data_IF_014555480220
#
_entry.id   IF_014555480220
#
_cell.length_a   1.000
_cell.length_b   1.000
_cell.length_c   1.000
_cell.angle_alpha   90.00
_cell.angle_beta   90.00
_cell.angle_gamma   90.00
#
_symmetry.space_group_name_H-M   'P 1'
#
loop_
_entity.id
_entity.type
_entity.pdbx_description
1 polymer ?
#
# COMPACT_ATOMS: atom_id res chain seq x y z
N UNK A 1 -20.39 33.56 0.34
CA UNK A 1 -20.69 32.15 0.03
C UNK A 1 -19.44 31.91 0.87
N UNK A 2 -18.85 32.20 2.12
CA UNK A 2 -17.81 31.65 2.35
C UNK A 2 -17.04 30.08 1.96
N UNK A 3 -15.95 30.67 1.81
CA UNK A 3 -14.83 29.39 1.19
C UNK A 3 -15.15 28.10 1.86
N UNK A 4 -15.88 26.97 1.44
CA UNK A 4 -15.66 25.63 2.28
C UNK A 4 -14.16 25.55 2.28
N UNK A 5 -14.04 24.78 3.18
CA UNK A 5 -12.67 24.99 3.60
C UNK A 5 -11.97 23.87 2.90
N UNK A 6 -10.18 23.51 2.89
CA UNK A 6 -9.47 23.22 2.08
C UNK A 6 -9.61 22.00 1.30
N UNK A 7 -10.86 21.25 1.69
CA UNK A 7 -11.15 19.75 0.82
C UNK A 7 -10.05 18.64 0.39
N UNK A 8 -8.83 19.05 1.00
CA UNK A 8 -8.10 17.99 1.04
C UNK A 8 -8.52 16.46 1.31
N UNK A 9 -9.73 16.82 2.83
CA UNK A 9 -9.76 15.39 3.08
C UNK A 9 -10.38 14.10 2.38
N UNK A 10 -10.85 14.74 1.84
CA UNK A 10 -11.65 13.28 0.28
C UNK A 10 -10.97 12.93 -0.80
N UNK A 11 -9.80 14.25 -0.89
CA UNK A 11 -8.75 13.61 -1.74
C UNK A 11 -7.69 12.86 -1.10
N UNK A 12 -7.50 12.53 -0.07
CA UNK A 12 -6.50 12.14 0.67
C UNK A 12 -6.94 10.76 0.82
N UNK A 13 -8.25 10.59 1.55
CA UNK A 13 -9.31 9.50 1.54
C UNK A 13 -9.03 8.85 0.10
N UNK A 14 -9.08 9.60 -1.11
CA UNK A 14 -9.79 8.61 -1.67
C UNK A 14 -8.28 7.95 -2.67
N UNK A 15 -6.87 9.02 -1.94
CA UNK A 15 -5.66 8.24 -2.56
C UNK A 15 -5.12 7.31 -1.49
N UNK A 16 -5.86 7.29 -0.24
CA UNK A 16 -5.70 5.96 0.59
C UNK A 16 -6.19 4.98 0.05
N UNK A 17 -7.06 5.05 -0.75
CA UNK A 17 -7.77 4.01 -1.46
C UNK A 17 -7.41 3.23 -2.34
N UNK A 18 -6.57 4.59 -3.10
CA UNK A 18 -5.25 3.79 -3.90
C UNK A 18 -4.73 3.00 -3.94
N UNK A 19 -4.20 3.40 -2.58
CA UNK A 19 -2.80 3.00 -2.11
C UNK A 19 -3.48 1.51 -1.35
N UNK A 20 -4.62 1.27 -0.86
CA UNK A 20 -4.95 -0.17 -0.81
C UNK A 20 -5.28 -0.92 -2.02
N UNK A 21 -5.69 -0.56 -3.14
CA UNK A 21 -5.73 -1.15 -4.11
C UNK A 21 -4.30 -1.68 -4.61
N UNK A 22 -3.21 -0.84 -4.80
CA UNK A 22 -1.72 -1.26 -5.08
C UNK A 22 -1.60 -2.14 -4.24
N UNK A 23 -1.80 -2.20 -2.85
CA UNK A 23 -1.10 -3.20 -2.10
C UNK A 23 -2.27 -4.33 -2.46
N UNK A 24 -3.22 -4.43 -2.20
CA UNK A 24 -4.05 -5.98 -2.97
C UNK A 24 -3.53 -6.50 -4.44
N UNK A 25 -2.70 -5.76 -4.81
CA UNK A 25 -2.53 -6.46 -6.90
C UNK A 25 -1.06 -6.67 -6.04
N UNK A 26 -0.37 -6.05 -5.17
CA UNK A 26 0.87 -6.81 -4.85
C UNK A 26 0.77 -8.01 -3.35
N UNK A 27 -0.02 -8.14 -3.17
CA UNK A 27 -0.38 -9.43 -1.95
C UNK A 27 -0.96 -10.54 -3.23
N UNK A 28 -1.66 -9.98 -4.27
CA UNK A 28 -2.25 -11.09 -5.42
C UNK A 28 -0.73 -11.67 -5.94
N UNK A 29 0.19 -10.89 -6.31
CA UNK A 29 1.64 -11.23 -6.73
C UNK A 29 2.29 -11.94 -6.23
N UNK A 30 2.30 -11.62 -4.78
CA UNK A 30 2.96 -12.40 -3.76
C UNK A 30 2.38 -13.78 -3.46
N UNK A 31 1.12 -14.19 -3.72
CA UNK A 31 0.92 -14.87 -3.45
C UNK A 31 0.88 -16.42 -5.10
N UNK A 32 0.55 -15.37 -5.86
CA UNK A 32 1.20 -16.06 -7.21
C UNK A 32 2.62 -16.62 -7.44
N UNK A 33 3.52 -15.67 -6.67
CA UNK A 33 4.77 -15.67 -6.44
C UNK A 33 4.73 -17.16 -5.74
N UNK A 34 4.49 -17.38 -4.74
CA UNK A 34 4.08 -18.66 -3.62
C UNK A 34 4.20 -19.79 -4.53
N UNK A 35 2.67 -19.76 -5.10
CA UNK A 35 2.29 -20.30 -6.10
C UNK A 35 2.93 -21.03 -7.10
N UNK A 36 3.56 -20.61 -8.04
CA UNK A 36 4.97 -20.79 -8.59
C UNK A 36 6.08 -21.00 -8.37
N UNK A 37 6.37 -21.03 -7.11
CA UNK A 37 7.88 -21.74 -6.97
C UNK A 37 8.00 -22.64 -7.21
N UNK A 38 8.95 -22.44 -8.69
CA UNK A 38 9.17 -23.67 -9.58
C UNK A 38 9.16 -25.19 -9.13
N UNK A 39 8.45 -25.74 -9.96
CA UNK A 39 8.57 -27.41 -9.17
C UNK A 39 9.94 -28.13 -9.51
N UNK A 40 10.85 -28.62 -9.24
CA UNK A 40 11.83 -29.56 -9.24
C UNK A 40 12.28 -29.94 -10.53
N UNK A 41 10.61 -30.70 -11.21
CA UNK A 41 10.31 -31.37 -12.58
C UNK A 41 9.95 -30.59 -13.70
N UNK A 42 9.84 -29.13 -13.77
CA UNK A 42 9.91 -28.34 -14.71
C UNK A 42 11.18 -27.94 -15.36
N UNK A 43 12.61 -27.94 -14.62
CA UNK A 43 13.75 -28.08 -15.11
C UNK A 43 14.16 -29.45 -14.85
N UNK A 44 14.49 -30.03 -16.31
CA UNK A 44 14.76 -31.40 -16.47
C UNK A 44 16.55 -31.43 -15.98
N UNK A 45 16.88 -32.75 -15.52
CA UNK A 45 17.74 -33.11 -14.45
C UNK A 45 19.18 -31.97 -15.53
N UNK A 46 19.30 -31.29 -15.98
CA UNK A 46 20.60 -30.45 -16.73
C UNK A 46 20.55 -29.23 -16.30
N UNK A 47 19.24 -28.49 -15.70
CA UNK A 47 19.15 -27.48 -15.46
C UNK A 47 18.84 -27.29 -14.06
N UNK A 48 18.81 -28.15 -12.88
CA UNK A 48 18.99 -27.92 -12.09
C UNK A 48 20.02 -27.29 -11.16
N UNK A 49 21.61 -27.74 -11.87
CA UNK A 49 22.47 -26.60 -11.13
C UNK A 49 22.02 -24.96 -11.17
N UNK A 50 21.24 -24.50 -12.01
CA UNK A 50 21.09 -23.02 -12.25
C UNK A 50 19.87 -22.92 -11.13
N UNK A 51 19.11 -23.34 -11.20
CA UNK A 51 18.08 -23.62 -9.93
C UNK A 51 18.70 -22.84 -8.80
N UNK A 52 19.45 -23.98 -8.09
CA UNK A 52 20.41 -23.56 -6.96
C UNK A 52 20.23 -22.05 -6.60
N UNK A 53 21.28 -21.68 -7.93
CA UNK A 53 21.42 -20.53 -7.96
C UNK A 53 20.53 -19.30 -8.05
N UNK A 54 19.33 -19.66 -8.54
CA UNK A 54 18.06 -18.89 -8.55
C UNK A 54 17.41 -18.90 -7.18
N UNK A 55 17.15 -19.78 -6.10
CA UNK A 55 16.41 -19.97 -5.05
C UNK A 55 16.67 -18.87 -4.54
N UNK A 56 18.08 -18.38 -4.67
CA UNK A 56 18.28 -17.26 -3.72
C UNK A 56 17.31 -15.88 -3.54
N UNK A 57 17.70 -15.73 -5.01
CA UNK A 57 16.91 -14.48 -6.00
C UNK A 57 15.65 -14.59 -6.42
N UNK A 58 14.77 -15.70 -5.91
CA UNK A 58 13.44 -15.81 -5.73
C UNK A 58 13.22 -15.31 -4.07
N UNK A 59 14.26 -15.87 -3.51
CA UNK A 59 13.49 -15.48 -2.13
C UNK A 59 13.71 -13.67 -1.65
N UNK A 60 14.69 -13.20 -2.29
CA UNK A 60 14.74 -11.89 -2.35
C UNK A 60 14.02 -11.25 -2.62
N UNK A 61 12.85 -11.52 -3.85
CA UNK A 61 12.15 -11.23 -5.12
C UNK A 61 10.43 -10.99 -4.27
N UNK A 62 10.26 -12.25 -3.63
CA UNK A 62 9.27 -12.38 -2.76
C UNK A 62 9.48 -11.75 -1.65
N UNK A 63 10.63 -11.77 -1.18
CA UNK A 63 10.21 -10.58 0.47
C UNK A 63 10.60 -9.44 0.23
N UNK A 64 11.22 -8.87 -1.41
CA UNK A 64 10.91 -7.53 -1.77
C UNK A 64 8.99 -6.97 -1.72
N UNK A 65 8.45 -7.56 -2.46
CA UNK A 65 6.93 -7.73 -2.35
C UNK A 65 6.53 -7.63 -1.19
N UNK A 66 6.68 -8.35 -0.48
CA UNK A 66 5.74 -8.55 0.82
C UNK A 66 6.03 -7.31 1.64
N UNK A 67 7.84 -6.73 1.26
CA UNK A 67 8.32 -5.21 2.01
C UNK A 67 7.50 -4.16 1.58
N UNK A 68 7.26 -4.27 0.03
CA UNK A 68 6.59 -3.39 -0.22
C UNK A 68 4.95 -3.42 0.22
N UNK A 69 4.08 -4.49 0.37
CA UNK A 69 2.57 -4.53 0.80
C UNK A 69 2.95 -3.82 2.06
N UNK A 70 3.78 -4.38 2.77
CA UNK A 70 3.63 -3.85 4.20
C UNK A 70 3.88 -2.16 4.49
N UNK A 71 4.78 -1.50 3.35
CA UNK A 71 4.80 -0.23 3.38
C UNK A 71 4.00 0.61 2.62
N UNK A 72 3.39 -0.22 1.24
CA UNK A 72 2.04 0.55 0.95
C UNK A 72 0.70 0.73 1.73
N UNK A 73 0.69 -0.62 3.05
CA UNK A 73 -0.10 -0.46 4.00
C UNK A 73 0.04 0.75 4.98
N UNK A 74 1.26 1.12 5.84
CA UNK A 74 1.59 2.12 6.31
C UNK A 74 1.82 3.48 5.77
N UNK A 75 1.98 3.28 4.54
CA UNK A 75 1.72 4.51 3.73
C UNK A 75 0.12 4.93 3.64
N UNK A 76 -0.80 4.27 3.35
CA UNK A 76 -2.12 4.17 3.45
C UNK A 76 -2.74 4.92 4.49
N UNK A 77 -2.23 4.35 5.81
CA UNK A 77 -2.57 4.66 6.87
C UNK A 77 -2.35 6.18 7.05
N UNK A 78 -1.22 6.56 6.49
CA UNK A 78 -0.40 8.15 7.17
C UNK A 78 -1.10 8.96 6.17
N UNK A 79 -1.64 8.85 5.45
CA UNK A 79 -2.50 9.69 4.62
C UNK A 79 -3.87 9.55 5.22
N UNK A 80 -4.58 8.43 5.53
CA UNK A 80 -6.05 8.51 6.43
C UNK A 80 -5.66 9.31 7.56
N UNK A 81 -4.52 8.87 8.19
CA UNK A 81 -4.11 9.99 9.39
C UNK A 81 -4.32 11.69 9.11
N UNK A 82 -3.50 11.84 8.05
CA UNK A 82 -3.90 13.36 7.34
C UNK A 82 -4.93 13.51 7.21
N UNK A 83 -5.80 13.08 6.48
CA UNK A 83 -6.76 13.20 6.40
C UNK A 83 -7.68 14.01 7.44
N UNK A 84 -7.54 12.99 8.66
CA UNK A 84 -8.18 12.91 10.06
C UNK A 84 -7.91 14.18 10.57
N UNK A 85 -6.47 14.67 10.84
CA UNK A 85 -6.17 15.98 10.94
C UNK A 85 -6.65 17.15 10.60
N UNK A 86 -6.62 16.97 8.91
CA UNK A 86 -7.44 18.23 8.05
C UNK A 86 -8.64 18.04 8.47
N UNK A 87 -9.68 17.36 8.98
CA UNK A 87 -10.68 17.53 9.13
C UNK A 87 -11.27 17.84 10.47
N UNK A 88 -10.33 17.57 11.46
CA UNK A 88 -10.30 17.73 12.54
C UNK A 88 -10.28 19.62 12.95
N UNK A 89 -8.94 19.63 12.11
CA UNK A 89 -8.79 20.95 12.42
C UNK A 89 -10.02 22.59 11.79
N UNK A 90 -10.06 21.77 10.67
CA UNK A 90 -11.42 22.52 10.12
C UNK A 90 -12.71 22.87 10.97
N UNK A 91 -12.74 21.49 11.93
CA UNK A 91 -13.95 21.49 12.72
C UNK A 91 -13.69 22.43 13.56
N UNK A 92 -12.65 22.49 14.37
CA UNK A 92 -12.45 23.03 15.30
C UNK A 92 -12.11 24.74 14.91
N UNK A 93 -11.87 25.17 13.57
CA UNK A 93 -12.03 26.34 13.25
C UNK A 93 -13.51 26.94 13.23
N UNK A 94 -14.19 25.98 12.49
CA UNK A 94 -15.55 25.97 12.15
C UNK A 94 -16.66 26.32 13.29
N UNK A 95 -16.51 25.82 14.07
CA UNK A 95 -16.44 26.27 15.52
C UNK A 95 -16.42 26.89 16.26
N UNK A 96 -15.06 27.51 16.66
CA UNK A 96 -14.46 28.75 17.00
C UNK A 96 -15.34 29.92 16.04
N UNK A 97 -15.82 29.78 14.95
CA UNK A 97 -16.20 30.94 13.92
C UNK A 97 -17.94 30.83 14.55
N UNK A 98 -18.34 30.15 14.38
CA UNK A 98 -19.82 29.90 15.03
C UNK A 98 -20.35 30.40 16.40
N UNK A 99 -19.22 30.05 17.52
CA UNK A 99 -19.25 30.69 18.99
C UNK A 99 -18.84 31.98 18.50
N UNK A 100 -18.26 33.07 17.83
CA UNK A 100 -17.69 33.75 17.72
C UNK A 100 -19.20 35.42 16.91
N UNK A 101 -19.85 34.47 16.56
CA UNK A 101 -21.24 35.67 16.32
C UNK A 101 -22.27 35.07 17.10
#
# INVERSE_FOLDING_TARGET
MAPKGFEVGTDLEAHARQLDALGDALKQAVDAANQVSMPTDAYGILCQPFRMLLDPVEEYGINALKDTVTAMDAQAQKVRDAAKAYQTYEGDVAGSMKASD
#
